data_IF_576496790686
#
_entry.id   IF_576496790686
#
_cell.length_a   1.000
_cell.length_b   1.000
_cell.length_c   1.000
_cell.angle_alpha   90.00
_cell.angle_beta   90.00
_cell.angle_gamma   90.00
#
_symmetry.space_group_name_H-M   'P 1'
#
loop_
_entity.id
_entity.type
_entity.pdbx_description
1 polymer ?
#
# COMPACT_ATOMS: atom_id res chain seq x y z
N UNK A 1 7.73 26.53 -41.51
CA UNK A 1 7.08 25.26 -40.78
C UNK A 1 7.31 25.08 -39.31
N UNK A 2 6.54 25.31 -38.57
CA UNK A 2 6.65 25.23 -37.00
C UNK A 2 6.13 23.46 -37.04
N UNK A 3 7.19 22.62 -36.90
CA UNK A 3 6.73 20.98 -36.63
C UNK A 3 6.40 21.04 -34.99
N UNK A 4 5.10 20.52 -34.87
CA UNK A 4 3.97 20.66 -33.90
C UNK A 4 4.67 19.70 -33.03
N UNK A 5 5.07 19.58 -32.01
CA UNK A 5 5.08 18.47 -31.27
C UNK A 5 3.86 18.19 -30.42
N UNK A 6 3.56 17.17 -30.91
CA UNK A 6 2.15 16.51 -30.32
C UNK A 6 2.61 15.79 -29.10
N UNK A 7 2.77 16.15 -27.66
CA UNK A 7 2.59 15.41 -27.09
C UNK A 7 1.50 15.01 -26.57
N UNK A 8 1.36 13.82 -26.82
CA UNK A 8 0.57 12.24 -26.53
C UNK A 8 0.44 12.53 -25.30
N UNK A 9 -0.31 13.34 -24.21
CA UNK A 9 -0.72 13.34 -23.00
C UNK A 9 -1.24 11.58 -23.02
N UNK A 10 -0.42 11.17 -22.36
CA UNK A 10 -0.74 9.30 -21.88
C UNK A 10 -1.49 9.50 -20.82
N UNK A 11 -2.68 8.80 -20.84
CA UNK A 11 -3.67 8.97 -19.87
C UNK A 11 -3.77 7.64 -18.97
N UNK A 12 -3.21 8.17 -17.28
CA UNK A 12 -2.69 7.58 -16.67
C UNK A 12 -3.71 7.40 -15.73
N UNK A 13 -4.59 5.89 -16.85
CA UNK A 13 -5.67 5.27 -15.94
C UNK A 13 -5.55 4.03 -16.27
N UNK A 14 -6.32 3.27 -15.65
CA UNK A 14 -6.99 1.99 -15.96
C UNK A 14 -8.15 2.03 -16.62
N UNK A 15 -7.51 0.90 -18.26
CA UNK A 15 -8.86 1.04 -19.14
C UNK A 15 -8.79 -0.41 -19.55
N UNK A 16 -8.30 -1.38 -18.78
CA UNK A 16 -8.93 -2.83 -18.27
C UNK A 16 -9.94 -3.26 -18.15
N UNK A 17 -11.25 -3.65 -18.91
CA UNK A 17 -12.45 -3.24 -18.10
C UNK A 17 -12.32 -4.62 -17.22
N UNK A 18 -11.86 -5.54 -17.83
CA UNK A 18 -12.00 -6.79 -16.40
C UNK A 18 -11.50 -6.30 -15.30
N UNK A 19 -10.25 -5.49 -14.85
CA UNK A 19 -9.83 -5.26 -13.61
C UNK A 19 -10.55 -3.90 -13.61
N UNK A 20 -11.21 -2.89 -14.34
CA UNK A 20 -11.98 -2.20 -13.59
C UNK A 20 -13.02 -2.69 -12.81
N UNK A 21 -13.77 -3.46 -13.54
CA UNK A 21 -15.11 -4.48 -12.82
C UNK A 21 -14.41 -5.36 -11.51
N UNK A 22 -13.22 -5.99 -12.02
CA UNK A 22 -12.68 -6.39 -10.66
C UNK A 22 -12.27 -5.26 -9.56
N UNK A 23 -11.72 -4.62 -9.67
CA UNK A 23 -11.17 -3.25 -8.27
C UNK A 23 -12.74 -2.66 -7.99
N UNK A 24 -13.61 -2.50 -8.47
CA UNK A 24 -15.13 -1.75 -8.19
C UNK A 24 -15.51 -3.02 -7.07
N UNK A 25 -15.11 -4.43 -7.79
CA UNK A 25 -15.99 -5.52 -6.75
C UNK A 25 -15.30 -5.21 -5.38
N UNK A 26 -13.95 -5.59 -5.32
CA UNK A 26 -13.19 -5.59 -4.63
C UNK A 26 -13.71 -4.18 -3.32
N UNK A 27 -13.04 -3.19 -4.26
CA UNK A 27 -13.59 -2.44 -2.95
C UNK A 27 -15.09 -2.45 -2.49
N UNK A 28 -15.84 -3.00 -2.99
CA UNK A 28 -17.42 -3.10 -2.30
C UNK A 28 -17.44 -4.47 -1.54
N UNK A 29 -16.12 -4.92 -1.35
CA UNK A 29 -16.33 -6.31 -0.71
C UNK A 29 -15.36 -5.72 0.99
N UNK A 30 -14.43 -4.71 0.35
CA UNK A 30 -13.66 -4.15 1.36
C UNK A 30 -14.76 -3.20 2.24
N UNK A 31 -15.72 -2.62 1.55
CA UNK A 31 -16.28 -1.90 2.57
C UNK A 31 -16.93 -2.71 3.37
N UNK A 32 -18.11 -3.96 2.96
CA UNK A 32 -18.49 -4.37 3.57
C UNK A 32 -17.92 -5.77 4.68
N UNK A 33 -16.70 -5.72 4.70
CA UNK A 33 -15.54 -6.17 5.99
C UNK A 33 -15.98 -4.55 7.03
N UNK A 34 -15.71 -3.90 6.41
CA UNK A 34 -15.82 -2.75 6.88
C UNK A 34 -17.11 -2.59 8.01
N UNK A 35 -18.09 -2.64 7.51
CA UNK A 35 -19.74 -2.73 7.94
C UNK A 35 -19.83 -4.03 8.55
N UNK A 36 -18.40 -4.56 9.31
CA UNK A 36 -19.16 -6.40 9.92
C UNK A 36 -19.83 -7.04 8.83
N UNK A 37 -20.31 -7.02 7.71
CA UNK A 37 -20.88 -7.70 6.73
C UNK A 37 -19.83 -8.46 5.93
N UNK A 38 -19.45 -9.75 6.95
CA UNK A 38 -18.69 -10.99 6.32
C UNK A 38 -19.19 -11.68 5.09
N UNK A 39 -20.27 -12.10 5.34
CA UNK A 39 -20.90 -13.09 4.09
C UNK A 39 -21.12 -12.12 2.77
N UNK A 40 -21.29 -11.11 2.98
CA UNK A 40 -21.50 -10.02 1.83
C UNK A 40 -20.04 -9.76 1.20
N UNK A 41 -18.90 -9.65 2.13
CA UNK A 41 -18.24 -9.53 1.57
C UNK A 41 -17.51 -10.92 0.79
N UNK A 42 -17.60 -12.27 1.47
CA UNK A 42 -16.95 -13.36 0.73
C UNK A 42 -17.91 -13.40 -0.51
N UNK A 43 -19.19 -13.01 -1.01
CA UNK A 43 -19.55 -13.16 -1.87
C UNK A 43 -18.72 -12.10 -3.13
N UNK A 44 -18.79 -11.19 -2.52
CA UNK A 44 -17.87 -10.21 -3.87
C UNK A 44 -16.48 -10.75 -3.98
N UNK A 45 -15.73 -10.97 -2.89
CA UNK A 45 -14.33 -11.56 -3.39
C UNK A 45 -14.58 -13.16 -4.33
N UNK A 46 -15.63 -13.74 -3.66
CA UNK A 46 -16.23 -15.25 -4.87
C UNK A 46 -16.44 -14.68 -6.22
N UNK A 47 -17.55 -13.59 -6.43
CA UNK A 47 -17.46 -13.02 -7.60
C UNK A 47 -16.40 -11.78 -8.63
N UNK A 48 -15.56 -11.22 -7.54
CA UNK A 48 -14.51 -10.85 -8.29
C UNK A 48 -13.51 -11.75 -9.19
N UNK A 49 -13.07 -12.82 -7.84
CA UNK A 49 -12.33 -13.57 -8.82
C UNK A 49 -12.75 -14.46 -10.05
N UNK A 50 -14.00 -14.49 -10.22
CA UNK A 50 -14.40 -14.88 -11.41
C UNK A 50 -14.16 -13.78 -12.53
N UNK A 51 -13.78 -12.83 -12.40
CA UNK A 51 -13.56 -11.82 -13.36
C UNK A 51 -12.45 -11.70 -13.73
N UNK A 52 -10.76 -11.88 -12.74
CA UNK A 52 -9.51 -11.92 -13.02
C UNK A 52 -9.12 -13.12 -12.59
N UNK A 53 -8.34 -13.95 -13.12
CA UNK A 53 -7.66 -15.56 -12.98
C UNK A 53 -6.58 -15.47 -11.88
N UNK A 54 -6.00 -14.12 -11.89
CA UNK A 54 -4.50 -14.01 -11.27
C UNK A 54 -5.10 -12.92 -9.83
N UNK A 55 -5.76 -12.85 -9.00
CA UNK A 55 -6.10 -11.95 -8.01
C UNK A 55 -5.22 -11.84 -7.48
N UNK A 56 -5.06 -10.31 -6.62
CA UNK A 56 -4.08 -10.24 -5.63
C UNK A 56 -3.91 -10.39 -4.51
N UNK A 57 -2.83 -10.87 -4.09
CA UNK A 57 -2.60 -11.66 -2.78
C UNK A 57 -2.89 -10.97 -1.70
N UNK A 58 -2.90 -9.85 -1.61
CA UNK A 58 -4.19 -9.06 -0.22
C UNK A 58 -5.69 -9.58 -0.88
N UNK A 59 -6.08 -9.64 -1.36
CA UNK A 59 -7.51 -10.07 -1.81
C UNK A 59 -7.63 -11.00 -1.87
N UNK A 60 -7.11 -12.50 -1.94
CA UNK A 60 -7.17 -13.85 -1.37
C UNK A 60 -7.07 -14.14 0.18
N UNK A 61 -5.84 -13.29 0.72
CA UNK A 61 -5.73 -13.39 1.95
C UNK A 61 -7.11 -12.67 2.76
N UNK A 62 -7.63 -11.22 2.51
CA UNK A 62 -8.95 -10.85 2.95
C UNK A 62 -9.35 -11.76 2.89
N UNK A 63 -9.92 -12.64 1.71
CA UNK A 63 -11.61 -13.48 1.44
C UNK A 63 -11.22 -14.33 2.46
N UNK A 64 -9.78 -15.42 2.78
CA UNK A 64 -9.90 -15.92 3.43
C UNK A 64 -10.29 -15.92 4.91
N UNK A 65 -9.46 -14.55 5.49
CA UNK A 65 -10.07 -14.23 6.56
C UNK A 65 -11.41 -13.84 7.19
N UNK A 66 -12.06 -13.23 6.16
CA UNK A 66 -13.78 -13.39 6.22
C UNK A 66 -14.43 -14.86 6.08
N UNK A 67 -13.72 -15.62 5.43
CA UNK A 67 -14.14 -17.14 5.90
C UNK A 67 -13.93 -17.71 6.46
N UNK A 68 -12.33 -17.64 7.32
CA UNK A 68 -12.79 -17.72 8.74
C UNK A 68 -13.51 -17.48 9.74
N UNK A 69 -13.73 -16.19 9.40
CA UNK A 69 -14.83 -15.88 10.66
C UNK A 69 -16.05 -16.21 10.86
N UNK A 70 -16.68 -15.93 9.28
CA UNK A 70 -17.85 -17.09 9.06
C UNK A 70 -17.98 -18.79 9.02
N UNK A 71 -16.60 -19.43 9.30
CA UNK A 71 -16.83 -20.76 9.39
C UNK A 71 -17.17 -21.47 7.85
N UNK A 72 -16.77 -20.74 6.54
CA UNK A 72 -16.44 -21.43 5.36
C UNK A 72 -15.13 -21.85 5.40
N UNK A 73 -14.95 -22.54 6.55
CA UNK A 73 -13.34 -23.59 6.47
C UNK A 73 -12.59 -24.06 4.82
N UNK A 74 -13.72 -24.47 4.03
CA UNK A 74 -13.39 -25.25 2.47
C UNK A 74 -12.89 -23.82 2.11
N UNK A 75 -13.65 -23.33 1.73
CA UNK A 75 -13.17 -21.86 0.92
C UNK A 75 -11.93 -21.36 1.82
N UNK A 76 -12.13 -20.95 2.79
CA UNK A 76 -10.54 -20.33 3.67
C UNK A 76 -9.63 -21.83 3.33
N UNK A 77 -9.32 -22.67 3.64
CA UNK A 77 -8.40 -23.90 3.37
C UNK A 77 -7.81 -23.60 1.90
N UNK A 78 -9.17 -23.04 0.74
CA UNK A 78 -8.68 -23.28 -0.71
C UNK A 78 -7.78 -21.73 -0.83
N UNK A 79 -8.15 -20.55 -0.10
CA UNK A 79 -7.66 -19.13 -0.16
C UNK A 79 -6.06 -19.43 0.42
N UNK A 80 -6.03 -20.42 1.78
CA UNK A 80 -4.78 -20.44 2.28
C UNK A 80 -3.59 -21.15 1.18
N UNK A 81 -4.43 -22.47 0.54
CA UNK A 81 -3.40 -23.35 -0.52
C UNK A 81 -3.12 -22.52 -1.65
N UNK A 82 -3.71 -21.16 -2.24
CA UNK A 82 -3.38 -20.70 -2.96
C UNK A 82 -2.22 -19.51 -2.57
N UNK A 83 -2.51 -19.08 -1.36
CA UNK A 83 -1.31 -18.17 -0.93
C UNK A 83 -0.09 -19.26 -0.47
N UNK A 84 -0.28 -20.14 -0.03
CA UNK A 84 1.15 -21.17 -0.01
C UNK A 84 1.58 -21.42 -1.41
N UNK A 85 1.06 -21.46 -2.36
CA UNK A 85 1.85 -21.49 -3.39
C UNK A 85 2.26 -20.03 -4.34
N UNK A 86 1.96 -18.83 -3.44
CA UNK A 86 2.71 -18.20 -3.54
C UNK A 86 3.75 -17.78 -2.76
N UNK A 87 4.18 -18.61 -1.99
CA UNK A 87 5.33 -18.48 -0.96
C UNK A 87 4.99 -17.50 -0.16
N UNK A 88 3.57 -17.64 0.82
CA UNK A 88 2.84 -16.71 1.96
C UNK A 88 3.76 -17.20 2.94
N UNK A 89 4.17 -16.39 3.69
CA UNK A 89 5.06 -17.26 4.67
C UNK A 89 4.21 -17.04 5.66
N UNK A 90 3.04 -17.79 5.86
CA UNK A 90 2.28 -17.89 7.01
C UNK A 90 2.79 -18.64 8.51
N UNK A 91 2.33 -18.35 9.48
CA UNK A 91 3.26 -18.76 11.06
C UNK A 91 2.72 -20.30 11.19
N UNK A 92 3.79 -20.97 11.48
CA UNK A 92 4.05 -22.37 11.47
C UNK A 92 2.72 -23.34 11.70
N UNK A 93 1.91 -22.20 13.39
CA UNK A 93 0.50 -23.02 13.65
C UNK A 93 -0.26 -22.83 12.87
N UNK A 94 -0.35 -21.83 12.16
CA UNK A 94 -1.12 -21.23 11.24
C UNK A 94 -2.43 -22.36 10.80
N UNK A 95 -1.94 -23.18 9.87
CA UNK A 95 -2.82 -24.21 9.63
C UNK A 95 -3.09 -25.18 10.42
N UNK A 96 -2.80 -26.19 11.78
CA UNK A 96 -2.83 -26.34 13.01
C UNK A 96 -3.85 -25.60 13.69
N UNK A 97 -4.33 -24.39 13.83
CA UNK A 97 -5.13 -23.21 15.06
C UNK A 97 -6.62 -23.08 13.64
N UNK A 98 -6.00 -22.97 12.28
CA UNK A 98 -7.43 -22.67 11.82
C UNK A 98 -7.80 -23.77 10.83
N UNK A 99 -7.34 -25.10 10.83
CA UNK A 99 -7.69 -26.55 10.08
C UNK A 99 -7.60 -27.41 10.75
N UNK A 100 -7.45 -27.78 11.64
CA UNK A 100 -7.49 -29.06 12.43
C UNK A 100 -7.70 -30.16 12.38
N UNK A 101 -8.43 -30.41 10.74
CA UNK A 101 -8.82 -31.44 10.44
C UNK A 101 -8.11 -31.90 9.12
N UNK A 102 -7.21 -31.06 9.15
CA UNK A 102 -6.60 -30.70 7.32
C UNK A 102 -4.80 -31.20 8.10
N UNK A 103 -4.17 -31.19 9.36
CA UNK A 103 -2.81 -31.04 9.56
C UNK A 103 -1.91 -31.92 8.99
N UNK A 104 -2.45 -32.88 7.95
CA UNK A 104 -1.72 -33.66 7.55
C UNK A 104 -1.42 -33.66 5.90
N UNK A 105 -2.28 -32.83 5.50
CA UNK A 105 -1.93 -32.69 3.94
C UNK A 105 -1.38 -31.27 3.63
N UNK A 106 0.13 -31.57 3.88
CA UNK A 106 1.13 -30.60 3.07
C UNK A 106 1.59 -30.57 1.76
N UNK A 107 1.13 -31.42 0.77
CA UNK A 107 0.94 -31.39 -0.44
C UNK A 107 0.56 -31.06 -1.45
N UNK A 108 0.03 -29.61 -1.03
CA UNK A 108 -0.02 -28.34 -2.09
C UNK A 108 0.93 -28.42 -3.04
N UNK A 109 -0.41 -29.15 -4.48
CA UNK A 109 0.36 -29.29 -5.43
C UNK A 109 -0.28 -28.07 -6.48
N UNK A 110 0.85 -27.04 -6.73
CA UNK A 110 0.95 -25.43 -7.08
C UNK A 110 1.00 -25.52 -8.61
N UNK A 111 -0.35 -25.02 -8.79
CA UNK A 111 -0.38 -24.27 -10.14
C UNK A 111 0.07 -23.29 -11.10
N UNK A 112 0.51 -22.56 -10.51
CA UNK A 112 1.66 -21.52 -10.00
C UNK A 112 2.93 -22.16 -10.46
N UNK A 113 3.74 -21.39 -11.15
CA UNK A 113 4.91 -21.61 -11.11
C UNK A 113 6.04 -20.27 -11.07
N UNK A 114 6.19 -20.02 -10.02
CA UNK A 114 6.94 -19.17 -9.47
C UNK A 114 8.28 -19.17 -10.51
N UNK A 115 8.87 -17.72 -10.89
CA UNK A 115 10.05 -17.69 -12.30
C UNK A 115 11.20 -17.44 -10.79
N UNK A 116 11.94 -18.50 -10.38
CA UNK A 116 12.86 -18.56 -9.57
C UNK A 116 14.32 -17.47 -9.87
N UNK A 117 14.53 -17.54 -11.46
CA UNK A 117 15.92 -16.79 -12.12
C UNK A 117 15.50 -15.61 -11.64
N UNK A 118 14.14 -15.29 -12.26
CA UNK A 118 14.00 -13.90 -12.16
C UNK A 118 14.03 -12.82 -11.22
N UNK A 119 13.34 -14.04 -10.03
CA UNK A 119 13.17 -13.58 -8.62
C UNK A 119 14.69 -13.21 -7.84
N UNK A 120 15.48 -14.39 -8.70
CA UNK A 120 16.99 -13.78 -7.82
C UNK A 120 17.92 -12.87 -8.54
N UNK A 121 17.41 -12.24 -9.81
CA UNK A 121 17.71 -11.17 -10.04
C UNK A 121 17.26 -9.78 -9.47
N UNK A 122 15.87 -9.97 -9.36
CA UNK A 122 15.01 -8.82 -8.89
C UNK A 122 15.60 -8.89 -7.42
N UNK A 123 15.90 -9.77 -6.21
CA UNK A 123 16.45 -9.91 -5.11
C UNK A 123 17.99 -9.38 -4.92
N UNK A 124 18.97 -9.49 -6.45
CA UNK A 124 20.21 -9.30 -6.36
C UNK A 124 20.45 -7.56 -6.41
N UNK A 125 19.14 -6.88 -7.43
CA UNK A 125 19.04 -5.60 -7.85
C UNK A 125 18.90 -5.03 -5.86
N UNK A 126 17.85 -5.17 -5.83
CA UNK A 126 17.21 -4.98 -4.30
C UNK A 126 18.94 -4.82 -3.02
N UNK A 127 18.93 -5.73 -2.92
CA UNK A 127 20.46 -6.14 -2.22
C UNK A 127 21.32 -5.04 -2.77
N UNK A 128 21.33 -4.84 -3.98
CA UNK A 128 22.64 -3.55 -4.02
C UNK A 128 22.30 -2.17 -4.08
N UNK A 129 20.79 -2.19 -4.24
CA UNK A 129 20.34 -1.05 -3.68
C UNK A 129 19.89 -0.23 -2.49
N UNK A 130 20.05 -1.48 -1.44
CA UNK A 130 20.30 -1.18 -0.05
C UNK A 130 21.64 -1.57 0.69
N UNK A 131 22.41 -2.02 -0.35
CA UNK A 131 24.20 -2.56 0.48
C UNK A 131 24.63 -1.09 1.22
N UNK A 132 24.91 0.38 0.67
CA UNK A 132 25.26 1.15 1.43
C UNK A 132 24.35 1.78 2.21
N UNK A 133 23.12 1.79 2.48
CA UNK A 133 22.13 2.29 3.90
C UNK A 133 22.29 1.24 4.64
N UNK A 134 22.22 -0.48 4.09
CA UNK A 134 22.66 -0.66 5.60
C UNK A 134 24.66 -0.71 6.34
N UNK A 135 25.31 -0.37 5.24
CA UNK A 135 26.42 -0.12 5.81
C UNK A 135 26.82 1.53 6.58
N UNK A 136 26.03 1.65 6.18
CA UNK A 136 25.86 3.22 7.14
C UNK A 136 25.44 3.17 8.25
N UNK A 137 24.63 2.22 9.17
CA UNK A 137 24.59 2.56 10.24
C UNK A 137 23.54 3.48 10.83
N UNK A 138 22.42 3.86 9.35
CA UNK A 138 21.85 5.03 9.50
C UNK A 138 22.59 6.60 9.25
N UNK A 139 23.79 6.61 9.45
CA UNK A 139 24.66 7.90 8.63
C UNK A 139 24.47 8.21 7.30
N UNK A 140 23.48 8.06 6.60
CA UNK A 140 23.74 8.38 5.13
C UNK A 140 24.31 9.40 4.55
N UNK A 141 24.44 10.53 5.29
CA UNK A 141 25.31 11.66 4.58
C UNK A 141 26.94 10.82 4.53
N UNK A 142 27.46 10.03 5.19
CA UNK A 142 28.61 9.31 5.10
C UNK A 142 28.92 8.62 3.66
N UNK A 143 27.70 7.75 2.94
CA UNK A 143 27.98 6.65 1.82
C UNK A 143 26.98 7.40 0.74
N UNK A 144 26.88 9.06 0.93
CA UNK A 144 25.71 9.39 0.14
C UNK A 144 26.05 9.42 -1.48
N UNK A 145 27.28 9.64 -1.89
CA UNK A 145 27.79 9.89 -3.23
C UNK A 145 27.39 8.07 -3.48
N UNK A 146 27.81 7.25 -3.18
CA UNK A 146 27.84 5.87 -3.40
C UNK A 146 26.20 5.32 -3.66
N UNK A 147 25.61 5.87 -2.52
CA UNK A 147 24.05 5.89 -2.60
C UNK A 147 23.40 6.56 -3.71
N UNK A 148 23.96 7.39 -3.63
CA UNK A 148 23.44 8.05 -4.83
C UNK A 148 23.78 7.48 -6.40
N UNK A 149 24.64 7.04 -6.53
CA UNK A 149 25.55 6.70 -7.73
C UNK A 149 25.05 5.38 -7.83
N UNK A 150 24.42 4.08 -6.84
CA UNK A 150 24.40 3.12 -6.94
C UNK A 150 22.53 3.38 -7.27
N UNK A 151 21.78 3.54 -6.80
CA UNK A 151 20.23 3.97 -6.82
C UNK A 151 19.99 4.58 -8.64
N UNK A 152 20.81 5.31 -9.09
CA UNK A 152 21.06 5.53 -10.55
C UNK A 152 21.52 4.57 -11.28
N UNK A 153 22.22 3.26 -10.82
CA UNK A 153 23.14 1.87 -11.67
C UNK A 153 21.30 1.31 -11.33
N UNK A 154 21.12 1.12 -10.25
CA UNK A 154 19.81 0.15 -10.19
C UNK A 154 18.65 0.51 -10.69
N UNK A 155 18.17 1.37 -10.60
CA UNK A 155 16.82 2.10 -11.61
C UNK A 155 17.06 1.86 -13.13
N UNK A 156 17.72 2.06 -13.74
CA UNK A 156 18.42 1.99 -14.87
C UNK A 156 18.15 0.49 -15.16
N UNK A 157 19.04 -0.49 -14.44
CA UNK A 157 19.25 -1.96 -14.63
C UNK A 157 17.37 -2.48 -14.67
N UNK A 158 16.74 -1.84 -13.05
CA UNK A 158 15.19 -2.42 -13.02
C UNK A 158 13.98 -2.06 -14.57
N UNK A 159 14.45 -0.65 -14.73
CA UNK A 159 14.11 -0.32 -16.02
C UNK A 159 14.25 -1.29 -17.34
N UNK A 160 15.15 -1.05 -17.44
CA UNK A 160 15.41 -2.45 -18.68
C UNK A 160 15.03 -3.40 -18.60
N UNK A 161 15.48 -4.32 -16.99
CA UNK A 161 14.60 -5.61 -17.30
C UNK A 161 13.09 -6.09 -16.75
N UNK A 162 12.03 -5.00 -16.93
CA UNK A 162 10.99 -4.76 -16.81
C UNK A 162 10.10 -4.68 -18.11
N UNK A 163 11.61 -3.62 -18.90
CA UNK A 163 11.00 -3.33 -20.38
C UNK A 163 11.08 -4.77 -21.14
N UNK A 164 12.63 -5.31 -20.75
CA UNK A 164 12.93 -7.20 -21.18
C UNK A 164 11.48 -8.10 -20.94
N UNK A 165 11.11 -8.11 -20.03
CA UNK A 165 10.40 -9.49 -19.22
C UNK A 165 8.99 -8.74 -18.76
N UNK A 166 8.64 -7.63 -18.64
CA UNK A 166 7.76 -7.24 -18.02
C UNK A 166 7.28 -6.92 -16.85
N UNK A 167 6.69 -6.20 -16.26
CA UNK A 167 6.78 -6.13 -14.59
C UNK A 167 6.57 -6.77 -13.89
N UNK A 168 7.22 -7.19 -12.62
CA UNK A 168 7.50 -8.03 -11.88
C UNK A 168 5.88 -8.17 -11.15
N UNK A 169 5.35 -9.22 -10.75
CA UNK A 169 4.54 -9.45 -9.56
C UNK A 169 4.42 -10.33 -8.59
N UNK A 170 3.84 -10.65 -7.64
CA UNK A 170 3.83 -11.71 -6.77
C UNK A 170 3.46 -13.03 -7.46
N UNK A 171 3.20 -13.39 -8.53
CA UNK A 171 2.93 -14.33 -9.08
C UNK A 171 3.95 -14.84 -10.23
N UNK A 172 4.79 -13.88 -10.83
CA UNK A 172 6.12 -13.81 -10.55
C UNK A 172 7.52 -14.36 -9.58
N UNK A 173 7.18 -13.67 -8.64
CA UNK A 173 8.03 -13.49 -7.48
C UNK A 173 8.00 -14.08 -6.33
N UNK A 174 6.55 -14.40 -6.27
CA UNK A 174 6.48 -14.93 -4.52
C UNK A 174 6.28 -14.07 -3.70
N UNK A 175 5.82 -14.50 -2.58
CA UNK A 175 5.22 -13.38 -1.37
C UNK A 175 6.30 -13.25 -0.32
N UNK A 176 7.16 -14.47 -0.65
CA UNK A 176 8.36 -14.49 1.15
C UNK A 176 9.31 -13.03 1.25
N UNK A 177 9.54 -12.44 0.04
CA UNK A 177 10.15 -10.86 0.08
C UNK A 177 9.13 -10.05 -0.06
N UNK A 178 8.05 -9.74 0.17
CA UNK A 178 6.41 -8.94 0.37
C UNK A 178 6.69 -8.41 1.72
N UNK A 179 6.61 -7.44 1.99
CA UNK A 179 6.40 -6.68 3.19
C UNK A 179 5.16 -7.54 3.39
N UNK A 180 4.42 -7.11 4.80
CA UNK A 180 3.51 -7.38 5.58
C UNK A 180 2.10 -6.82 4.90
N UNK A 181 2.21 -5.71 4.10
CA UNK A 181 1.10 -4.84 3.42
C UNK A 181 1.17 -5.41 1.77
N UNK A 182 1.87 -6.67 1.51
CA UNK A 182 2.13 -7.31 0.36
C UNK A 182 3.07 -6.27 -0.65
N UNK A 183 3.57 -5.67 -0.47
CA UNK A 183 4.33 -4.44 -1.17
C UNK A 183 5.27 -5.26 -1.36
N UNK A 184 6.38 -5.89 -2.78
CA UNK A 184 7.45 -5.85 -3.01
C UNK A 184 8.79 -5.07 -2.56
N UNK A 185 10.02 -5.76 -2.05
CA UNK A 185 11.08 -4.71 -1.77
C UNK A 185 11.62 -3.52 -2.37
N UNK A 186 11.26 -4.61 -3.97
CA UNK A 186 12.17 -4.35 -5.49
C UNK A 186 11.28 -2.73 -5.45
N UNK A 187 9.80 -2.01 -4.98
CA UNK A 187 9.13 -1.11 -5.11
C UNK A 187 10.25 -0.41 -4.53
N UNK A 188 11.09 -0.49 -3.50
CA UNK A 188 12.22 0.73 -3.11
C UNK A 188 12.93 1.52 -3.77
N UNK A 189 13.43 0.71 -4.64
CA UNK A 189 14.36 1.04 -5.98
C UNK A 189 13.65 2.23 -6.93
N UNK A 190 11.89 2.05 -7.09
CA UNK A 190 11.05 2.76 -7.84
C UNK A 190 11.04 4.16 -6.91
N UNK A 191 10.90 3.72 -5.92
CA UNK A 191 10.62 4.91 -4.59
C UNK A 191 11.67 5.95 -4.65
N UNK A 192 12.87 5.19 -4.42
CA UNK A 192 14.45 5.49 -4.52
C UNK A 192 14.57 7.10 -6.02
N UNK A 193 13.45 7.01 -6.90
CA UNK A 193 13.63 7.73 -8.35
C UNK A 193 12.35 9.19 -8.09
N UNK A 194 11.86 9.12 -6.66
CA UNK A 194 10.98 10.46 -6.16
C UNK A 194 11.22 11.55 -6.98
N UNK A 195 10.90 12.52 -7.76
CA UNK A 195 11.35 13.72 -8.56
C UNK A 195 11.66 14.89 -7.08
N UNK A 196 11.49 15.29 -6.18
CA UNK A 196 11.11 15.91 -5.05
C UNK A 196 13.02 16.00 -4.62
N UNK A 197 13.74 14.83 -4.61
CA UNK A 197 14.94 14.59 -4.00
C UNK A 197 15.61 15.69 -4.36
N UNK A 198 16.15 16.33 -3.93
CA UNK A 198 16.70 17.88 -4.07
C UNK A 198 18.27 17.77 -3.64
N UNK A 199 18.72 16.51 -3.85
CA UNK A 199 20.19 15.88 -3.53
C UNK A 199 20.25 14.84 -4.68
N UNK A 200 19.42 14.47 -5.16
CA UNK A 200 19.96 13.93 -6.28
C UNK A 200 18.41 13.21 -7.53
N UNK A 201 18.87 14.02 -8.90
CA UNK A 201 17.87 14.24 -9.77
C UNK A 201 17.27 12.77 -10.10
N UNK A 202 16.44 12.87 -10.13
CA UNK A 202 15.35 11.35 -10.95
C UNK A 202 16.19 11.22 -11.88
N UNK A 203 16.73 10.17 -12.34
CA UNK A 203 17.73 8.92 -13.15
C UNK A 203 16.34 8.53 -14.39
N UNK A 204 15.42 7.64 -13.75
CA UNK A 204 14.32 7.20 -14.45
C UNK A 204 12.56 7.60 -14.14
N UNK A 205 11.80 7.74 -14.73
CA UNK A 205 10.31 8.22 -14.84
C UNK A 205 9.72 6.87 -14.63
N UNK A 206 9.24 5.81 -13.92
CA UNK A 206 8.35 5.15 -13.69
C UNK A 206 7.14 4.93 -14.26
N UNK A 207 6.54 6.21 -14.32
CA UNK A 207 5.02 6.40 -14.56
C UNK A 207 4.13 5.57 -15.47
N UNK A 208 5.20 5.77 -16.72
CA UNK A 208 4.53 4.85 -17.73
C UNK A 208 4.54 3.16 -17.77
N UNK A 209 5.72 2.00 -17.09
CA UNK A 209 5.80 0.87 -16.66
C UNK A 209 4.72 0.88 -15.29
N UNK A 210 4.76 1.59 -14.72
CA UNK A 210 3.69 1.55 -13.62
C UNK A 210 1.82 1.76 -14.19
N UNK A 211 1.75 2.50 -15.27
CA UNK A 211 0.35 2.44 -15.50
C UNK A 211 0.45 1.52 -16.71
N UNK A 212 1.30 0.60 -17.74
CA UNK A 212 0.90 -0.27 -18.18
C UNK A 212 0.89 -1.77 -16.97
N UNK A 213 1.52 -2.04 -16.00
CA UNK A 213 1.26 -2.87 -14.89
C UNK A 213 0.32 -2.87 -14.08
N UNK A 214 -0.89 -1.83 -13.94
CA UNK A 214 -1.96 -1.43 -13.36
C UNK A 214 -2.95 -1.80 -14.40
N UNK A 215 -2.54 -1.87 -16.07
CA UNK A 215 -3.77 -2.16 -16.96
C UNK A 215 -3.20 -3.51 -17.32
N UNK A 216 -2.53 -4.82 -17.08
CA UNK A 216 -1.89 -5.97 -16.35
C UNK A 216 -2.30 -6.70 -15.71
N UNK A 217 -2.94 -5.56 -14.63
CA UNK A 217 -2.98 -6.19 -13.27
C UNK A 217 -2.16 -7.19 -12.29
N UNK A 218 -0.78 -6.65 -12.85
CA UNK A 218 0.72 -7.21 -12.12
C UNK A 218 0.74 -6.11 -10.86
N UNK A 219 -0.08 -4.54 -10.35
CA UNK A 219 0.40 -3.91 -9.81
C UNK A 219 -1.00 -3.75 -8.74
N UNK A 220 -1.05 -3.31 -7.68
CA UNK A 220 -2.67 -3.00 -7.01
C UNK A 220 -2.53 -1.53 -7.36
N UNK A 221 -3.71 -0.65 -7.53
CA UNK A 221 -4.48 0.94 -7.33
C UNK A 221 -3.58 1.46 -6.30
N UNK A 222 -3.54 1.04 -4.87
CA UNK A 222 -2.78 1.78 -4.32
C UNK A 222 -1.71 1.61 -4.57
N UNK A 223 -0.80 0.67 -4.52
CA UNK A 223 0.85 1.08 -5.05
C UNK A 223 0.97 1.64 -6.40
N UNK A 224 0.33 1.57 -7.46
CA UNK A 224 0.57 2.11 -8.41
C UNK A 224 0.31 4.00 -7.80
N UNK A 225 -1.01 4.11 -7.30
CA UNK A 225 -1.10 5.81 -6.91
C UNK A 225 -0.34 5.86 -6.48
N UNK A 226 0.89 5.24 -4.91
CA UNK A 226 1.81 6.00 -4.27
C UNK A 226 3.03 5.95 -4.77
N UNK A 227 3.05 5.32 -6.16
CA UNK A 227 4.28 5.08 -6.64
C UNK A 227 4.37 6.39 -7.92
N UNK A 228 3.56 6.65 -8.24
CA UNK A 228 3.15 7.50 -9.48
C UNK A 228 3.02 9.42 -8.28
N UNK A 229 2.42 9.28 -7.36
CA UNK A 229 2.55 10.84 -6.69
C UNK A 229 3.85 10.50 -6.04
N UNK A 230 5.03 9.49 -5.88
CA UNK A 230 6.42 9.86 -5.61
C UNK A 230 7.52 10.43 -6.72
N UNK A 231 7.23 9.62 -7.99
CA UNK A 231 7.44 9.76 -8.94
C UNK A 231 7.50 10.88 -9.73
N UNK A 232 6.09 11.65 -9.38
CA UNK A 232 6.12 13.11 -9.89
C UNK A 232 6.09 13.91 -9.40
N UNK A 233 6.32 13.88 -8.13
CA UNK A 233 6.12 14.81 -6.61
C UNK A 233 4.66 15.59 -6.68
N UNK A 234 3.98 14.70 -6.72
CA UNK A 234 2.35 15.03 -6.46
C UNK A 234 1.48 14.38 -5.55
N UNK A 235 0.42 15.22 -5.07
CA UNK A 235 -0.42 14.29 -3.93
C UNK A 235 -1.66 14.08 -4.75
N UNK A 236 -1.98 13.28 -5.55
CA UNK A 236 -3.34 13.50 -7.29
C UNK A 236 -4.30 12.22 -6.47
N UNK A 237 -3.72 11.40 -5.92
CA UNK A 237 -4.16 10.09 -5.60
C UNK A 237 -4.60 10.50 -3.60
N UNK A 238 -3.63 11.06 -2.93
CA UNK A 238 -3.87 11.28 -1.46
C UNK A 238 -4.09 12.67 -1.29
N UNK A 239 -4.29 12.70 0.06
CA UNK A 239 -4.39 13.81 1.04
C UNK A 239 -4.16 14.49 2.47
N UNK A 240 -3.16 14.63 3.06
CA UNK A 240 -2.86 14.30 4.79
C UNK A 240 -4.32 14.77 5.64
N UNK A 241 -4.94 15.47 4.89
CA UNK A 241 -6.41 15.96 5.62
C UNK A 241 -7.25 14.37 6.01
N UNK A 242 -6.73 13.23 5.30
CA UNK A 242 -7.33 11.89 5.47
C UNK A 242 -6.24 11.21 5.92
N UNK A 243 -5.46 11.13 6.77
CA UNK A 243 -4.37 10.80 7.76
C UNK A 243 -4.97 11.03 8.99
N UNK A 244 -4.29 9.59 9.48
CA UNK A 244 -4.77 9.58 11.25
C UNK A 244 -3.30 10.39 11.56
N UNK A 245 -4.23 11.22 12.48
CA UNK A 245 -3.32 12.20 13.95
C UNK A 245 -3.10 11.67 14.93
N UNK A 246 -1.38 11.89 15.71
CA UNK A 246 -1.32 12.02 16.97
C UNK A 246 -0.50 12.83 17.13
N UNK A 247 -0.91 13.47 18.36
CA UNK A 247 0.26 14.43 19.41
C UNK A 247 1.19 14.03 20.12
N UNK A 248 2.32 14.16 20.01
CA UNK A 248 3.40 13.62 20.50
C UNK A 248 3.61 15.23 21.96
N UNK A 249 3.95 15.11 22.59
CA UNK A 249 4.12 15.92 23.82
C UNK A 249 5.69 15.99 24.22
N UNK A 250 6.47 17.10 23.52
CA UNK A 250 7.40 16.63 24.08
C UNK A 250 8.34 18.18 24.32
N UNK A 251 7.47 18.25 25.61
CA UNK A 251 7.70 19.57 26.99
C UNK A 251 8.83 19.41 27.73
N UNK A 252 9.93 20.78 27.60
CA UNK A 252 11.40 20.80 28.00
C UNK A 252 12.67 19.64 27.81
N UNK A 253 12.44 18.47 26.62
CA UNK A 253 13.26 18.13 26.49
C UNK A 253 14.07 18.53 25.38
N UNK A 254 15.07 18.67 25.40
CA UNK A 254 15.78 19.26 24.06
C UNK A 254 16.27 18.09 22.75
N UNK A 255 16.35 17.10 23.25
CA UNK A 255 16.25 15.26 22.23
C UNK A 255 15.45 15.64 21.47
N UNK A 256 15.44 15.19 20.34
CA UNK A 256 14.99 15.12 19.38
C UNK A 256 13.61 14.13 19.02
N UNK A 257 12.75 13.73 19.12
CA UNK A 257 11.60 13.25 19.61
C UNK A 257 12.13 11.72 18.43
N UNK A 258 12.93 11.41 17.64
CA UNK A 258 13.39 10.13 16.73
C UNK A 258 14.41 9.43 17.68
N UNK A 259 14.70 10.19 18.41
CA UNK A 259 15.71 9.44 19.71
C UNK A 259 15.53 8.84 21.13
N UNK A 260 13.74 8.85 21.40
CA UNK A 260 12.91 8.09 21.99
C UNK A 260 11.23 7.88 21.71
N UNK A 261 11.61 7.13 20.20
CA UNK A 261 10.46 6.98 19.42
C UNK A 261 9.57 6.20 20.12
N UNK A 262 10.34 4.76 20.95
CA UNK A 262 9.00 4.33 21.73
C UNK A 262 8.69 4.31 23.02
N UNK A 263 9.28 5.50 23.24
CA UNK A 263 8.64 6.13 24.97
C UNK A 263 7.26 7.45 24.56
N UNK A 264 7.90 8.28 23.44
CA UNK A 264 7.26 8.98 22.98
C UNK A 264 5.72 8.29 22.61
N UNK A 265 5.67 7.04 21.88
CA UNK A 265 4.45 6.94 21.27
C UNK A 265 3.70 6.45 22.48
N UNK A 266 4.05 5.80 23.52
CA UNK A 266 3.61 5.31 24.70
C UNK A 266 2.52 6.54 25.49
N UNK A 267 3.29 8.09 24.95
CA UNK A 267 2.28 9.30 26.05
C UNK A 267 1.46 10.19 24.97
N UNK A 268 1.68 9.54 23.72
CA UNK A 268 0.75 10.01 22.34
C UNK A 268 -0.71 10.08 22.76
N UNK A 269 -1.30 11.26 22.41
CA UNK A 269 -2.62 11.93 22.50
C UNK A 269 -3.06 11.38 20.84
N UNK A 270 -3.65 10.31 20.65
CA UNK A 270 -4.23 9.69 19.51
C UNK A 270 -5.58 9.27 19.98
N UNK A 271 -6.56 9.46 19.30
CA UNK A 271 -6.43 9.30 17.39
C UNK A 271 -7.49 10.57 17.00
N UNK A 272 -6.84 11.28 16.10
CA UNK A 272 -7.35 12.21 15.40
C UNK A 272 -7.73 12.10 13.92
N UNK A 273 -9.02 12.69 13.23
CA UNK A 273 -8.82 12.78 11.57
C UNK A 273 -9.09 14.24 11.59
N UNK A 274 -9.06 15.01 10.09
CA UNK A 274 -9.70 16.14 10.15
C UNK A 274 -11.04 16.18 10.01
N UNK A 275 -11.99 17.34 10.14
CA UNK A 275 -13.13 17.41 10.37
C UNK A 275 -13.76 16.77 9.09
N UNK A 276 -12.98 17.32 7.96
CA UNK A 276 -13.39 16.87 6.35
C UNK A 276 -13.35 15.20 6.56
N UNK A 277 -13.78 14.30 7.29
CA UNK A 277 -13.80 13.10 7.36
C UNK A 277 -15.28 12.78 7.38
N UNK A 278 -16.25 13.46 7.68
CA UNK A 278 -17.50 13.44 7.39
C UNK A 278 -17.72 14.65 6.41
N UNK A 279 -18.39 14.02 5.35
CA UNK A 279 -19.02 14.67 4.12
C UNK A 279 -19.66 16.20 4.00
N UNK A 280 -20.27 16.14 5.17
CA UNK A 280 -21.34 17.34 5.53
C UNK A 280 -20.55 18.53 6.53
N UNK A 281 -19.37 17.99 6.66
CA UNK A 281 -18.32 19.45 7.31
C UNK A 281 -17.64 19.72 6.19
N UNK A 282 -17.38 19.57 4.66
CA UNK A 282 -16.42 19.82 4.26
C UNK A 282 -16.85 21.24 3.25
N UNK A 283 -18.02 21.77 3.59
CA UNK A 283 -17.99 23.26 2.86
C UNK A 283 -17.68 23.10 1.06
N UNK A 284 -17.29 24.57 0.57
CA UNK A 284 -16.52 24.61 -0.74
C UNK A 284 -15.55 24.02 -1.03
N UNK A 285 -14.84 24.49 -0.03
CA UNK A 285 -13.25 24.87 -0.07
C UNK A 285 -12.52 23.06 0.03
N UNK A 286 -13.07 22.35 0.78
CA UNK A 286 -13.09 21.01 1.18
C UNK A 286 -13.48 19.76 0.04
N UNK A 287 -14.06 20.37 -0.60
CA UNK A 287 -15.15 19.75 -2.23
C UNK A 287 -13.88 19.79 -3.45
N UNK A 288 -14.06 21.24 -3.36
CA UNK A 288 -12.58 21.66 -4.29
C UNK A 288 -11.44 20.61 -3.89
N UNK A 289 -10.84 20.50 -3.20
CA UNK A 289 -9.74 19.75 -2.47
C UNK A 289 -10.08 18.21 -3.12
N UNK A 290 -11.53 17.61 -2.18
CA UNK A 290 -11.70 15.99 -2.35
C UNK A 290 -11.72 15.68 -3.74
N UNK A 291 -12.54 16.68 -4.76
CA UNK A 291 -13.08 16.04 -5.80
C UNK A 291 -12.24 15.86 -6.68
N UNK A 292 -11.45 16.30 -6.99
CA UNK A 292 -10.22 16.16 -8.23
C UNK A 292 -9.49 14.79 -7.89
N UNK A 293 -9.18 14.89 -6.01
CA UNK A 293 -8.46 13.56 -5.91
C UNK A 293 -9.28 12.11 -5.74
N UNK A 294 -10.46 12.14 -5.63
CA UNK A 294 -11.34 11.30 -5.79
C UNK A 294 -11.46 10.83 -7.46
N UNK A 295 -11.86 11.54 -8.46
CA UNK A 295 -11.41 11.36 -9.14
C UNK A 295 -10.28 10.91 -10.14
N UNK A 296 -9.28 11.66 -10.09
CA UNK A 296 -8.30 10.47 -9.63
C UNK A 296 -7.82 9.12 -9.29
N UNK A 297 -8.33 8.98 -8.29
CA UNK A 297 -9.10 7.52 -7.27
C UNK A 297 -9.45 6.64 -7.98
N UNK A 298 -10.40 7.34 -8.72
CA UNK A 298 -11.64 6.65 -9.78
C UNK A 298 -10.94 6.02 -10.68
N UNK A 299 -9.88 6.92 -11.31
CA UNK A 299 -9.35 6.53 -12.47
C UNK A 299 -8.32 5.31 -12.66
N UNK A 300 -8.14 4.98 -11.61
CA UNK A 300 -7.19 3.86 -11.25
C UNK A 300 -7.54 2.68 -10.46
N UNK A 301 -8.92 2.53 -10.02
CA UNK A 301 -9.48 2.02 -9.58
C UNK A 301 -9.70 1.67 -8.72
N UNK A 302 -9.02 2.84 -7.63
CA UNK A 302 -9.03 3.06 -5.51
C UNK A 302 -10.72 3.53 -5.30
N UNK A 303 -10.84 3.10 -4.67
CA UNK A 303 -12.32 3.65 -3.30
C UNK A 303 -11.95 5.09 -2.73
N UNK A 304 -12.93 5.68 -3.33
CA UNK A 304 -13.00 7.17 -2.72
C UNK A 304 -11.91 7.22 -1.63
N UNK A 305 -11.63 8.81 -1.01
CA UNK A 305 -11.07 9.11 0.05
C UNK A 305 -11.20 8.52 1.98
N UNK A 306 -12.83 8.88 1.13
CA UNK A 306 -13.69 8.92 2.51
C UNK A 306 -13.86 7.15 3.19
N UNK A 307 -13.73 6.27 1.90
CA UNK A 307 -13.89 4.80 2.37
C UNK A 307 -12.46 4.55 2.78
N UNK A 308 -11.40 5.00 2.17
CA UNK A 308 -10.02 4.62 2.15
C UNK A 308 -9.75 4.78 3.60
N UNK A 309 -10.36 6.38 4.18
CA UNK A 309 -9.89 6.64 5.80
C UNK A 309 -10.91 5.74 6.04
N UNK A 310 -12.21 5.30 5.86
CA UNK A 310 -13.44 4.33 7.39
C UNK A 310 -11.99 3.25 7.10
N UNK A 311 -11.67 2.31 6.04
CA UNK A 311 -10.71 1.15 5.91
C UNK A 311 -9.64 1.87 6.89
N UNK A 312 -8.73 2.71 6.78
CA UNK A 312 -7.70 2.89 7.64
C UNK A 312 -8.12 2.81 9.29
N UNK A 313 -9.37 3.60 9.52
CA UNK A 313 -9.99 3.75 11.00
C UNK A 313 -10.07 2.54 11.49
N UNK A 314 -10.52 1.64 10.55
CA UNK A 314 -10.91 -0.01 10.60
C UNK A 314 -9.83 -0.75 10.99
N UNK A 315 -8.59 -0.63 10.47
CA UNK A 315 -7.40 -1.59 10.78
C UNK A 315 -6.83 -1.03 11.94
N UNK A 316 -6.95 0.27 12.97
CA UNK A 316 -6.64 0.72 14.44
C UNK A 316 -6.64 -0.44 14.69
N UNK A 317 -8.33 -1.13 14.89
CA UNK A 317 -8.12 -1.98 15.92
C UNK A 317 -8.91 -3.71 15.17
N UNK A 318 -8.57 -3.80 13.56
CA UNK A 318 -8.53 -5.12 13.24
C UNK A 318 -7.62 -5.03 12.21
N UNK A 319 -6.59 -5.70 12.95
CA UNK A 319 -5.07 -6.11 12.39
C UNK A 319 -5.42 -7.30 11.32
N UNK A 320 -6.53 -8.42 11.39
CA UNK A 320 -6.84 -9.06 10.69
C UNK A 320 -6.90 -9.08 9.50
N UNK A 321 -7.39 -7.87 9.16
CA UNK A 321 -7.46 -7.90 7.12
C UNK A 321 -6.38 -7.03 7.16
N UNK A 322 -5.94 -6.93 5.58
CA UNK A 322 -4.87 -6.12 5.06
C UNK A 322 -5.76 -5.29 4.35
N UNK A 323 -6.41 -4.12 4.69
CA UNK A 323 -7.08 -2.67 4.24
C UNK A 323 -5.60 -1.69 4.09
N UNK A 324 -6.17 -0.35 3.51
CA UNK A 324 -5.38 0.50 3.28
C UNK A 324 -5.54 0.65 4.98
N UNK A 325 -3.30 0.80 5.51
CA UNK A 325 -2.96 0.73 7.14
C UNK A 325 -2.95 2.33 6.97
N UNK A 326 -3.51 2.13 8.69
CA UNK A 326 -3.62 3.80 8.82
C UNK A 326 -1.84 4.28 9.44
N UNK A 327 -1.37 5.09 8.09
CA UNK A 327 -0.35 5.74 8.29
C UNK A 327 -0.88 6.40 9.80
N UNK A 328 -0.14 6.59 10.88
CA UNK A 328 -0.32 7.54 11.82
C UNK A 328 0.40 8.55 11.98
N UNK A 329 0.11 9.91 11.47
CA UNK A 329 1.01 11.09 11.80
C UNK A 329 1.52 11.42 13.38
N UNK A 330 2.47 11.45 13.58
CA UNK A 330 2.52 12.05 14.65
C UNK A 330 2.75 13.19 14.40
N UNK A 331 2.28 14.12 15.19
CA UNK A 331 2.66 15.64 15.10
C UNK A 331 3.36 16.22 16.44
N UNK A 332 4.73 16.78 16.34
CA UNK A 332 5.31 16.89 18.07
C UNK A 332 4.51 18.52 18.07
N UNK A 333 4.56 18.88 19.47
CA UNK A 333 3.99 20.85 19.70
C UNK A 333 5.41 20.59 20.75
N UNK A 334 5.52 21.89 21.35
CA UNK A 334 6.38 22.30 22.37
C UNK A 334 5.27 23.10 23.04
N UNK A 335 4.08 23.32 22.90
CA UNK A 335 2.96 23.35 23.97
C UNK A 335 2.02 23.29 23.70
N UNK A 336 0.93 22.94 24.50
CA UNK A 336 -0.10 22.65 24.29
C UNK A 336 -0.88 23.36 23.73
N UNK A 337 -0.90 24.55 23.82
CA UNK A 337 -1.88 25.83 23.37
C UNK A 337 -1.84 25.85 21.73
N UNK A 338 -0.53 25.27 21.01
CA UNK A 338 -0.31 25.17 19.54
C UNK A 338 -1.16 23.74 19.22
N UNK A 339 -0.88 22.50 20.22
CA UNK A 339 -1.43 21.32 19.62
C UNK A 339 -3.02 21.81 19.70
N UNK A 340 -3.81 22.93 20.71
CA UNK A 340 -5.23 23.25 20.86
C UNK A 340 -5.96 23.61 19.49
N UNK A 341 -4.91 24.78 19.00
CA UNK A 341 -5.31 25.22 17.90
C UNK A 341 -5.47 24.67 17.02
N UNK A 342 -4.22 23.36 16.27
CA UNK A 342 -4.70 22.37 15.23
C UNK A 342 -6.15 21.48 15.75
N UNK A 343 -5.82 20.94 17.27
CA UNK A 343 -7.11 20.07 17.48
C UNK A 343 -8.54 20.61 16.94
N UNK A 344 -8.82 21.90 17.11
CA UNK A 344 -10.79 22.78 16.58
C UNK A 344 -10.67 22.19 15.25
N UNK A 345 -9.99 21.54 14.11
CA UNK A 345 -10.06 21.55 12.40
C UNK A 345 -10.32 19.80 13.02
N UNK A 346 -9.80 19.04 13.83
CA UNK A 346 -9.95 17.58 14.14
C UNK A 346 -10.91 17.08 14.74
N UNK A 347 -11.17 16.25 15.05
CA UNK A 347 -12.96 15.24 15.74
C UNK A 347 -11.62 14.25 16.12
N UNK A 348 -11.56 14.11 17.21
CA UNK A 348 -10.61 12.69 18.14
C UNK A 348 -11.74 11.13 17.46
N UNK A 349 -11.00 10.55 17.20
CA UNK A 349 -11.72 8.95 17.23
C UNK A 349 -11.52 8.56 19.09
N UNK A 350 -13.18 8.43 19.08
CA UNK A 350 -13.35 7.95 20.31
C UNK A 350 -12.78 6.39 20.38
N UNK A 351 -12.53 5.55 21.26
CA UNK A 351 -11.99 4.53 21.22
C UNK A 351 -13.17 3.77 21.75
N UNK A 352 -14.11 3.96 21.50
CA UNK A 352 -15.52 3.37 21.89
C UNK A 352 -15.83 2.95 20.52
N UNK A 353 -16.02 1.16 20.79
CA UNK A 353 -17.08 0.83 19.96
C UNK A 353 -17.90 1.52 18.76
N UNK A 354 -17.17 1.31 17.14
CA UNK A 354 -18.06 1.98 16.13
C UNK A 354 -17.24 1.07 15.26
#
# INVERSE_FOLDING_TARGET
>A
MCIGSFTYSQSQELTNKKLILYYDIINKAENKIVSNNLDSALILYKKAFKTFDHPHAKDLYNSMQAALKIKDTDYALRQYRYLKCLDYPFEEQFLIQNFPDHKKSDDVRCTTTLNSSYKKTIDSLFTMDQYYRKLSGGNYAKYQKEITKNDSIVSVRLLKLIQQKGFPNEYDLGLQSAGKDFSHQFYLIIWHQSSNDKIKPQQVNFSNELIKALNQGKITPDNTAFLLDLSNSTNNYSSRHFDIIEFIKNEGDPDRPHDKVTENLKKADCCYVHQWFYPKNRGEQGNILVNPINENRKKLGMSSLDDNLKKKVFTLRHKDFILPQAQIVGMNFQTEEDANKIKKFLLKLNDSHH
#
